data_IF_392467146425
#
_entry.id   IF_392467146425
#
_cell.length_a   1.000
_cell.length_b   1.000
_cell.length_c   1.000
_cell.angle_alpha   90.00
_cell.angle_beta   90.00
_cell.angle_gamma   90.00
#
_symmetry.space_group_name_H-M   'P 1'
#
loop_
_entity.id
_entity.type
_entity.pdbx_description
1 polymer ?
#
# COMPACT_ATOMS: atom_id res chain seq x y z
N UNK A 1 -4.77 31.15 5.29
CA UNK A 1 -5.56 29.77 5.41
C UNK A 1 -5.57 29.11 6.74
N UNK A 2 -6.38 28.73 7.35
CA UNK A 2 -6.03 27.12 8.41
C UNK A 2 -5.78 26.12 8.02
N UNK A 3 -5.68 24.91 9.13
CA UNK A 3 -4.91 23.95 8.68
C UNK A 3 -5.84 23.23 7.82
N UNK A 4 -6.91 23.24 8.12
CA UNK A 4 -8.46 22.65 7.71
C UNK A 4 -7.81 23.10 5.83
N UNK A 5 -8.43 24.42 5.92
CA UNK A 5 -8.27 25.12 4.62
C UNK A 5 -6.65 24.58 3.65
N UNK A 6 -5.39 24.19 4.12
CA UNK A 6 -4.44 23.70 3.26
C UNK A 6 -4.71 21.98 3.31
N UNK A 7 -5.21 21.07 3.71
CA UNK A 7 -5.46 19.83 3.66
C UNK A 7 -6.40 19.85 2.62
N UNK A 8 -7.84 20.70 3.06
CA UNK A 8 -8.81 20.48 1.90
C UNK A 8 -8.29 20.41 0.37
N UNK A 9 -7.02 22.09 0.20
CA UNK A 9 -6.96 21.88 -0.99
C UNK A 9 -6.00 21.01 -1.58
N UNK A 10 -5.00 20.46 -0.29
CA UNK A 10 -4.09 18.89 -0.52
C UNK A 10 -5.26 17.74 -1.52
N UNK A 11 -6.06 17.69 -0.43
CA UNK A 11 -7.48 16.57 -0.83
C UNK A 11 -8.10 16.87 -2.11
N UNK A 12 -8.47 17.54 -2.10
CA UNK A 12 -9.49 18.43 -3.68
C UNK A 12 -8.36 18.67 -4.79
N UNK A 13 -7.14 18.62 -4.85
CA UNK A 13 -6.38 18.59 -5.71
C UNK A 13 -5.77 17.28 -6.39
N UNK A 14 -6.09 16.44 -5.27
CA UNK A 14 -5.92 14.64 -5.82
C UNK A 14 -7.84 14.80 -6.27
N UNK A 15 -8.77 14.39 -5.66
CA UNK A 15 -10.20 14.28 -5.83
C UNK A 15 -10.48 14.86 -7.79
N UNK A 16 -9.36 16.06 -7.70
CA UNK A 16 -10.00 16.86 -9.00
C UNK A 16 -9.38 15.99 -10.43
N UNK A 17 -8.27 15.23 -9.68
CA UNK A 17 -7.02 14.62 -10.94
C UNK A 17 -8.11 13.29 -11.47
N UNK A 18 -8.95 12.60 -10.29
CA UNK A 18 -9.92 11.62 -10.64
C UNK A 18 -10.60 11.43 -11.84
N UNK A 19 -9.54 10.62 -12.74
CA UNK A 19 -11.09 10.99 -14.13
C UNK A 19 -11.86 10.22 -14.30
N UNK A 20 -12.00 9.17 -13.35
CA UNK A 20 -13.88 8.56 -13.23
C UNK A 20 -14.51 9.65 -12.53
N UNK A 21 -15.79 9.77 -12.97
CA UNK A 21 -16.71 11.49 -12.42
C UNK A 21 -17.44 10.38 -11.39
N UNK A 22 -17.58 9.02 -11.34
CA UNK A 22 -18.34 8.76 -10.20
C UNK A 22 -17.87 8.26 -9.24
N UNK A 23 -16.47 7.94 -9.36
CA UNK A 23 -15.20 8.04 -7.98
C UNK A 23 -14.96 9.37 -7.86
N UNK A 24 -14.75 10.17 -8.59
CA UNK A 24 -14.13 11.73 -8.15
C UNK A 24 -15.28 12.14 -7.08
N UNK A 25 -16.91 12.25 -7.74
CA UNK A 25 -18.55 12.46 -7.05
C UNK A 25 -18.26 11.76 -5.53
N UNK A 26 -18.02 10.13 -5.01
CA UNK A 26 -17.47 9.67 -4.13
C UNK A 26 -16.35 10.03 -3.62
N UNK A 27 -15.77 10.48 -3.91
CA UNK A 27 -14.42 10.94 -3.16
C UNK A 27 -14.63 12.16 -2.29
N UNK A 28 -15.41 13.00 -3.03
CA UNK A 28 -15.68 14.44 -2.83
C UNK A 28 -17.11 14.02 -1.29
N UNK A 29 -18.06 13.32 -1.53
CA UNK A 29 -18.93 13.11 -0.72
C UNK A 29 -18.76 12.26 1.08
N UNK A 30 -18.19 11.08 0.23
CA UNK A 30 -17.35 10.29 1.35
C UNK A 30 -16.66 10.75 2.67
N UNK A 31 -15.37 11.26 1.62
CA UNK A 31 -14.50 12.19 2.98
C UNK A 31 -14.45 13.59 3.80
N UNK A 32 -15.80 14.01 3.06
CA UNK A 32 -16.15 16.00 3.38
C UNK A 32 -17.21 15.12 4.46
N UNK A 33 -17.86 13.79 3.88
CA UNK A 33 -18.86 13.87 5.01
C UNK A 33 -18.31 12.72 6.56
N UNK A 34 -17.38 12.17 6.20
CA UNK A 34 -17.16 11.64 7.34
C UNK A 34 -15.57 12.71 8.50
N UNK A 35 -15.40 13.76 8.04
CA UNK A 35 -14.77 14.86 7.86
C UNK A 35 -15.40 15.64 9.29
N UNK A 36 -17.02 16.03 8.54
CA UNK A 36 -17.98 16.46 9.22
C UNK A 36 -18.38 15.77 10.81
N UNK A 37 -18.82 14.28 9.98
CA UNK A 37 -19.02 13.58 11.76
C UNK A 37 -18.02 13.24 12.29
N UNK A 38 -16.77 13.10 11.94
CA UNK A 38 -15.84 13.14 12.79
C UNK A 38 -15.39 14.47 13.74
N UNK A 39 -15.86 15.59 12.99
CA UNK A 39 -15.52 16.91 13.47
C UNK A 39 -16.75 16.80 14.56
N UNK A 40 -18.37 16.56 14.74
CA UNK A 40 -19.20 16.51 15.51
C UNK A 40 -19.04 15.86 16.97
N UNK A 41 -18.77 14.39 16.46
CA UNK A 41 -18.61 13.07 16.95
C UNK A 41 -17.37 13.35 18.34
N UNK A 42 -16.43 13.97 17.70
CA UNK A 42 -14.68 13.80 18.36
C UNK A 42 -15.29 15.21 19.63
N UNK A 43 -16.50 17.01 19.56
CA UNK A 43 -16.75 17.18 20.74
C UNK A 43 -17.66 16.27 21.95
N UNK A 44 -18.36 15.54 21.05
CA UNK A 44 -18.49 14.67 22.17
C UNK A 44 -17.99 14.09 23.12
N UNK A 45 -16.87 13.44 22.22
CA UNK A 45 -15.79 12.41 22.57
C UNK A 45 -14.48 12.89 23.36
N UNK A 46 -15.12 14.94 23.72
CA UNK A 46 -13.94 15.62 24.35
C UNK A 46 -12.74 15.33 23.49
N UNK A 47 -12.84 15.37 22.50
CA UNK A 47 -11.62 15.51 21.83
C UNK A 47 -11.31 16.55 20.75
N UNK A 48 -10.24 16.98 19.75
CA UNK A 48 -10.39 18.24 19.43
C UNK A 48 -10.29 18.09 18.01
N UNK A 49 -11.59 18.74 17.90
CA UNK A 49 -12.30 18.46 16.50
C UNK A 49 -11.44 18.90 15.41
N UNK A 50 -10.55 19.56 15.15
CA UNK A 50 -9.87 20.19 14.20
C UNK A 50 -9.28 19.10 13.65
N UNK A 51 -8.36 18.40 14.25
CA UNK A 51 -7.83 16.95 14.59
C UNK A 51 -8.68 15.93 13.82
N UNK A 52 -9.24 15.72 14.42
CA UNK A 52 -10.33 15.22 13.93
C UNK A 52 -11.00 15.62 12.36
N UNK A 53 -11.51 16.43 12.22
CA UNK A 53 -11.86 17.00 10.62
C UNK A 53 -10.74 16.59 9.69
N UNK A 54 -9.24 16.72 10.28
CA UNK A 54 -8.11 16.46 8.78
C UNK A 54 -8.07 14.93 9.10
N UNK A 55 -8.05 14.31 10.18
CA UNK A 55 -8.56 12.72 9.79
C UNK A 55 -9.70 12.40 9.30
N UNK A 56 -10.22 12.60 9.04
CA UNK A 56 -11.90 12.34 8.37
C UNK A 56 -11.23 12.69 6.50
N UNK A 57 -10.94 14.29 6.54
CA UNK A 57 -10.46 14.50 4.96
C UNK A 57 -9.09 13.14 4.25
N UNK A 58 -8.49 12.95 5.01
CA UNK A 58 -7.45 12.25 4.71
C UNK A 58 -6.98 11.10 4.43
N UNK A 59 -8.48 10.23 5.40
CA UNK A 59 -8.51 8.56 5.53
C UNK A 59 -8.36 7.73 4.33
N UNK A 60 -8.61 8.48 3.31
CA UNK A 60 -8.70 7.18 2.27
C UNK A 60 -8.54 7.88 0.72
N UNK A 61 -7.32 9.05 1.26
CA UNK A 61 -6.93 9.71 0.00
C UNK A 61 -6.14 8.96 -1.07
N UNK A 62 -5.55 7.56 -0.29
CA UNK A 62 -4.56 6.53 -1.27
C UNK A 62 -5.45 5.67 -2.01
N UNK A 63 -7.11 5.51 -1.79
CA UNK A 63 -7.71 4.57 -2.53
C UNK A 63 -8.10 5.31 -3.42
N UNK A 64 -8.39 6.60 -3.32
CA UNK A 64 -8.63 7.78 -4.37
C UNK A 64 -7.98 8.13 -5.54
N UNK A 65 -6.82 8.40 -4.86
CA UNK A 65 -5.62 8.87 -6.24
C UNK A 65 -5.39 7.56 -6.70
N UNK A 66 -5.09 6.28 -6.54
CA UNK A 66 -4.43 5.04 -7.12
C UNK A 66 -5.44 3.92 -7.77
N UNK A 67 -6.53 4.32 -7.06
CA UNK A 67 -7.72 3.05 -7.36
C UNK A 67 -7.50 1.82 -6.84
N UNK A 68 -6.75 1.86 -5.55
CA UNK A 68 -6.39 0.57 -5.28
C UNK A 68 -6.81 0.57 -3.43
N UNK A 69 -7.43 -0.37 -3.46
CA UNK A 69 -8.16 -0.38 -2.22
C UNK A 69 -7.94 -1.48 -1.38
N UNK A 70 -6.88 -2.54 -1.88
CA UNK A 70 -6.10 -3.55 -0.89
C UNK A 70 -5.36 -2.53 -0.27
N UNK A 71 -5.46 -2.88 1.30
CA UNK A 71 -4.72 -2.31 1.99
C UNK A 71 -4.67 -0.70 2.17
N UNK A 72 -5.14 -0.16 1.87
CA UNK A 72 -5.65 1.45 1.65
C UNK A 72 -5.39 1.67 2.73
N UNK A 73 -5.86 1.35 4.01
CA UNK A 73 -5.81 2.33 5.41
C UNK A 73 -4.10 2.25 5.75
N UNK A 74 -3.17 1.08 5.30
CA UNK A 74 -1.80 1.36 5.38
C UNK A 74 -0.79 2.05 4.88
N UNK A 75 -1.30 1.81 3.08
CA UNK A 75 -0.45 2.88 1.97
C UNK A 75 -1.17 3.94 2.10
N UNK A 76 -2.35 4.29 2.97
CA UNK A 76 -2.90 5.93 3.11
C UNK A 76 -1.98 6.37 4.18
N UNK A 77 -1.87 5.42 5.21
CA UNK A 77 -1.03 6.04 6.06
C UNK A 77 0.43 6.17 5.73
N UNK A 78 1.03 5.70 5.09
CA UNK A 78 2.13 5.81 4.17
C UNK A 78 2.41 7.47 3.08
N UNK A 79 1.46 7.35 2.30
CA UNK A 79 1.09 8.11 1.26
C UNK A 79 1.22 9.83 2.43
N UNK A 80 0.13 9.61 3.51
CA UNK A 80 0.28 10.63 4.35
C UNK A 80 1.31 11.02 4.91
N UNK A 81 2.45 10.41 5.32
CA UNK A 81 3.32 10.48 6.33
C UNK A 81 4.63 11.27 5.11
N UNK A 82 4.02 10.52 3.65
CA UNK A 82 4.87 11.47 2.56
C UNK A 82 4.62 13.09 2.43
N UNK A 83 3.31 13.05 2.43
CA UNK A 83 2.47 14.57 2.21
C UNK A 83 3.02 15.34 3.64
N UNK A 84 2.68 14.64 4.39
CA UNK A 84 3.71 15.91 5.97
C UNK A 84 5.49 16.06 5.70
N UNK A 85 6.24 15.47 4.90
CA UNK A 85 7.35 15.70 4.88
C UNK A 85 7.26 16.58 3.49
N UNK A 86 6.75 17.04 2.30
CA UNK A 86 6.63 17.67 1.36
C UNK A 86 5.64 18.94 1.23
N UNK A 87 3.98 18.54 0.85
CA UNK A 87 2.83 18.87 0.44
C UNK A 87 2.31 19.60 2.02
N UNK A 88 2.54 19.25 3.01
CA UNK A 88 2.32 19.42 4.26
C UNK A 88 3.07 19.78 5.37
N UNK A 89 4.38 20.38 4.63
CA UNK A 89 5.08 20.03 5.57
C UNK A 89 5.21 21.74 6.81
N UNK A 90 5.75 21.15 7.99
CA UNK A 90 5.58 22.47 8.82
C UNK A 90 3.93 22.36 9.46
N UNK A 91 2.90 21.81 8.89
CA UNK A 91 1.88 22.30 9.77
C UNK A 91 1.25 20.93 10.68
N UNK A 92 2.02 20.14 11.13
CA UNK A 92 1.67 19.22 12.16
C UNK A 92 2.68 19.23 12.86
N UNK A 93 2.66 18.96 14.43
CA UNK A 93 3.87 18.45 15.79
C UNK A 93 3.97 17.13 15.20
N UNK A 94 5.16 16.22 15.54
CA UNK A 94 4.70 14.62 15.32
C UNK A 94 4.06 14.22 16.46
N UNK A 95 3.46 14.11 17.37
CA UNK A 95 2.46 13.43 17.74
C UNK A 95 1.39 13.79 16.80
N UNK A 96 0.85 15.02 16.25
CA UNK A 96 -0.60 15.01 16.11
C UNK A 96 -0.10 13.88 14.64
N UNK A 97 1.13 13.68 13.68
CA UNK A 97 0.91 13.36 12.68
C UNK A 97 0.73 12.06 13.42
N UNK A 98 1.79 11.83 14.33
CA UNK A 98 1.26 9.83 15.06
C UNK A 98 -0.24 10.19 15.27
N UNK A 99 -0.75 10.58 16.18
CA UNK A 99 -2.33 10.35 15.52
C UNK A 99 -2.71 10.32 14.76
N UNK A 100 -3.06 11.46 13.39
CA UNK A 100 -3.09 10.94 12.11
C UNK A 100 -3.07 9.65 11.49
N UNK A 101 -1.49 9.59 11.47
CA UNK A 101 -1.49 8.29 10.80
C UNK A 101 -2.06 7.02 11.37
N UNK A 102 -1.96 7.31 12.82
CA UNK A 102 -2.71 5.89 13.45
C UNK A 102 -4.04 5.77 13.13
N UNK A 103 -4.92 6.92 13.44
CA UNK A 103 -5.78 6.95 12.87
C UNK A 103 -6.37 6.11 11.22
N UNK A 104 -5.76 6.82 10.15
CA UNK A 104 -5.52 6.43 8.94
C UNK A 104 -5.24 4.91 9.04
N UNK A 105 -4.21 4.38 9.99
CA UNK A 105 -3.42 3.37 9.15
C UNK A 105 -4.69 1.90 10.02
N UNK A 106 -5.35 2.28 10.81
CA UNK A 106 -6.44 1.39 11.60
C UNK A 106 -7.81 1.25 10.87
N UNK A 107 -7.89 2.29 10.41
CA UNK A 107 -9.29 2.32 10.31
C UNK A 107 -9.81 1.34 9.49
N UNK A 108 -9.67 0.58 8.36
CA UNK A 108 -10.29 -0.61 8.11
C UNK A 108 -10.08 -1.80 8.66
N UNK A 109 -9.38 -1.84 9.79
CA UNK A 109 -9.65 -2.88 10.84
C UNK A 109 -11.40 -2.42 12.26
N UNK A 110 -11.86 -2.92 11.55
CA UNK A 110 -13.17 -2.86 12.47
C UNK A 110 -13.00 -3.72 13.81
N UNK A 111 -12.53 -5.15 13.54
CA UNK A 111 -12.36 -6.10 14.98
C UNK A 111 -11.48 -6.17 15.76
N UNK A 112 -10.72 -5.28 15.97
CA UNK A 112 -9.87 -4.70 17.12
C UNK A 112 -9.85 -2.98 17.75
N UNK A 113 -9.84 -2.85 18.87
CA UNK A 113 -9.97 -1.67 19.64
C UNK A 113 -8.85 -0.97 19.65
N UNK A 114 -8.87 -0.07 18.85
CA UNK A 114 -7.47 1.05 18.90
C UNK A 114 -7.80 2.18 19.86
N UNK A 115 -6.76 3.36 19.68
CA UNK A 115 -7.01 4.56 20.15
C UNK A 115 -8.43 5.39 20.04
N UNK A 116 -8.33 6.22 20.74
CA UNK A 116 -9.75 7.21 20.86
C UNK A 116 -9.87 7.95 19.50
N UNK A 117 -8.96 8.73 18.40
CA UNK A 117 -8.78 8.62 17.02
C UNK A 117 -9.23 7.54 16.02
N UNK A 118 -8.67 6.82 16.41
CA UNK A 118 -8.65 5.75 15.42
C UNK A 118 -9.92 5.01 15.47
N UNK A 119 -10.75 4.77 16.72
CA UNK A 119 -11.93 4.26 17.11
C UNK A 119 -13.25 5.67 16.79
N UNK A 120 -12.98 6.97 16.73
CA UNK A 120 -13.35 7.92 16.36
C UNK A 120 -13.75 7.90 14.97
N UNK A 121 -12.73 7.66 13.95
CA UNK A 121 -12.60 7.33 12.60
C UNK A 121 -13.21 5.99 12.19
N UNK A 122 -12.90 4.97 12.41
CA UNK A 122 -13.83 4.03 12.72
C UNK A 122 -15.53 3.65 12.34
N UNK A 123 -15.97 4.34 13.43
CA UNK A 123 -17.48 4.79 13.93
C UNK A 123 -17.92 5.60 12.69
N UNK A 124 -17.22 6.83 12.26
CA UNK A 124 -17.82 7.73 11.39
C UNK A 124 -17.46 7.36 10.28
N UNK A 125 -16.59 6.66 9.40
CA UNK A 125 -16.30 5.90 8.21
C UNK A 125 -18.08 5.10 7.88
N UNK A 126 -18.20 4.21 9.13
CA UNK A 126 -19.52 3.12 9.10
C UNK A 126 -20.33 4.32 9.02
N UNK A 127 -20.95 5.59 10.03
CA UNK A 127 -21.88 6.17 9.69
C UNK A 127 -21.94 6.46 8.66
N UNK A 128 -20.93 7.49 8.15
CA UNK A 128 -21.29 8.05 7.04
C UNK A 128 -21.93 7.18 6.02
N UNK A 129 -21.38 5.85 5.63
CA UNK A 129 -21.92 5.56 4.65
C UNK A 129 -23.43 4.44 4.35
N UNK A 130 -23.84 4.45 6.19
CA UNK A 130 -25.56 4.36 6.52
C UNK A 130 -26.13 5.72 6.45
N UNK A 131 -25.49 7.16 6.76
CA UNK A 131 -26.11 8.18 6.49
C UNK A 131 -26.14 8.68 4.98
N UNK A 132 -25.52 8.36 4.05
CA UNK A 132 -25.11 8.38 2.50
C UNK A 132 -26.54 7.01 1.91
N UNK A 133 -26.93 6.12 2.77
CA UNK A 133 -27.81 5.23 1.83
C UNK A 133 -28.55 4.46 3.20
N UNK A 134 -29.35 4.90 3.75
CA UNK A 134 -29.86 4.29 4.59
C UNK A 134 -30.69 2.70 4.23
N UNK A 135 -30.88 2.82 3.11
CA UNK A 135 -31.39 1.64 2.28
C UNK A 135 -30.61 0.38 2.40
N UNK A 136 -29.47 0.68 2.60
CA UNK A 136 -28.06 -0.29 2.34
C UNK A 136 -27.85 -0.71 3.47
N UNK A 137 -27.68 -2.46 3.51
CA UNK A 137 -27.48 -3.39 4.94
C UNK A 137 -25.82 -3.63 5.22
N UNK A 138 -25.01 -3.26 4.34
CA UNK A 138 -23.59 -3.62 3.84
C UNK A 138 -23.12 -3.04 4.94
N UNK A 139 -23.15 -2.01 5.75
CA UNK A 139 -22.29 -1.89 7.23
C UNK A 139 -23.36 -2.17 8.31
N UNK A 140 -24.54 -2.69 8.90
CA UNK A 140 -25.10 -2.93 10.03
C UNK A 140 -24.77 -3.56 10.56
N UNK A 141 -24.30 -4.03 12.04
CA UNK A 141 -23.58 -4.03 12.67
C UNK A 141 -23.43 -3.18 14.16
N UNK A 142 -22.83 -4.22 15.07
CA UNK A 142 -22.67 -3.61 16.73
C UNK A 142 -21.93 -2.15 16.51
N UNK A 143 -21.00 -2.11 15.56
CA UNK A 143 -20.43 -0.55 15.77
C UNK A 143 -21.26 0.45 15.10
N UNK A 144 -22.09 0.12 13.79
CA UNK A 144 -23.02 1.47 13.44
C UNK A 144 -24.02 1.55 14.63
N UNK A 145 -24.67 1.24 15.37
CA UNK A 145 -25.89 0.89 16.09
C UNK A 145 -25.16 1.63 17.38
N UNK A 146 -23.86 1.60 18.12
CA UNK A 146 -23.31 2.14 18.71
C UNK A 146 -22.93 3.79 18.39
N UNK A 147 -22.11 4.29 17.19
CA UNK A 147 -21.66 4.82 16.83
C UNK A 147 -23.53 6.04 16.54
N UNK A 148 -24.61 5.08 15.78
CA UNK A 148 -25.58 6.16 15.27
C UNK A 148 -26.40 6.35 16.98
N UNK A 149 -26.24 5.50 17.99
CA UNK A 149 -27.03 5.92 19.30
C UNK A 149 -26.31 7.26 19.72
N UNK A 150 -24.91 7.62 19.66
CA UNK A 150 -24.19 8.71 19.91
C UNK A 150 -24.77 10.23 19.63
N UNK A 151 -25.55 9.83 18.34
CA UNK A 151 -25.98 10.85 17.37
C UNK A 151 -27.73 10.71 17.90
N UNK A 152 -27.99 10.00 18.70
CA UNK A 152 -29.39 10.07 19.02
C UNK A 152 -30.36 9.48 17.48
N UNK A 153 -29.80 8.48 16.75
CA UNK A 153 -29.95 7.96 15.86
C UNK A 153 -30.54 6.10 15.72
N UNK A 154 -31.76 6.13 15.24
CA UNK A 154 -32.51 4.86 15.61
C UNK A 154 -32.16 3.98 14.71
N UNK A 155 -31.10 3.01 14.77
CA UNK A 155 -31.10 2.08 13.26
C UNK A 155 -31.42 0.51 13.81
N UNK A 156 -31.62 0.07 12.82
CA UNK A 156 -32.23 -1.32 12.51
C UNK A 156 -31.57 -2.07 13.33
N UNK A 157 -31.73 -2.90 14.08
CA UNK A 157 -30.64 -4.24 14.54
C UNK A 157 -30.73 -5.63 13.46
N UNK A 158 -29.84 -5.51 12.71
CA UNK A 158 -29.84 -6.85 11.78
C UNK A 158 -28.14 -7.04 11.34
N UNK A 159 -28.12 -7.96 11.20
CA UNK A 159 -26.96 -9.24 11.26
C UNK A 159 -25.69 -8.96 9.98
N UNK A 160 -24.75 -8.69 10.23
CA UNK A 160 -23.78 -9.33 9.38
C UNK A 160 -23.99 -10.36 8.51
N UNK A 161 -24.02 -10.27 7.51
CA UNK A 161 -24.14 -11.97 6.82
C UNK A 161 -22.59 -11.61 5.82
N UNK A 162 -21.61 -12.55 6.59
CA UNK A 162 -20.58 -12.64 6.27
C UNK A 162 -20.29 -13.26 5.20
N UNK A 163 -20.38 -12.55 3.65
CA UNK A 163 -19.88 -13.48 2.67
C UNK A 163 -18.82 -13.00 2.90
N UNK A 164 -17.93 -14.39 2.76
CA UNK A 164 -16.78 -14.56 2.24
C UNK A 164 -16.08 -14.06 1.18
N UNK A 165 -15.89 -13.02 1.83
CA UNK A 165 -15.13 -12.00 0.45
C UNK A 165 -14.06 -13.20 -0.40
N UNK A 166 -14.29 -13.42 -1.90
CA UNK A 166 -13.30 -13.76 -1.70
C UNK A 166 -12.06 -13.40 -2.02
N UNK A 167 -10.88 -14.13 -1.80
CA UNK A 167 -9.67 -13.84 -1.27
C UNK A 167 -8.93 -14.60 -2.40
N UNK A 168 -8.25 -13.59 -3.96
CA UNK A 168 -7.53 -14.63 -4.75
C UNK A 168 -6.20 -15.00 -4.02
N UNK A 169 -5.86 -16.20 -3.96
CA UNK A 169 -5.02 -16.95 -3.86
C UNK A 169 -3.64 -17.37 -4.74
N UNK A 170 -2.79 -16.54 -3.71
CA UNK A 170 -1.28 -16.15 -4.23
C UNK A 170 -0.49 -17.46 -5.12
N UNK A 171 -0.01 -17.49 -5.85
CA UNK A 171 0.47 -18.68 -6.33
C UNK A 171 1.73 -18.43 -7.14
N UNK A 172 3.38 -19.03 -7.03
CA UNK A 172 4.45 -18.23 -7.72
C UNK A 172 4.24 -18.76 -9.20
N UNK A 173 3.09 -19.56 -9.88
CA UNK A 173 3.36 -19.91 -11.02
C UNK A 173 2.56 -18.57 -11.53
N UNK A 174 1.17 -17.70 -11.26
CA UNK A 174 0.82 -16.39 -11.28
C UNK A 174 1.83 -15.76 -11.64
N UNK A 175 2.32 -15.70 -10.77
CA UNK A 175 3.37 -14.58 -10.61
C UNK A 175 4.24 -14.11 -11.96
N UNK A 176 4.83 -15.54 -12.39
CA UNK A 176 5.88 -15.79 -13.47
C UNK A 176 4.89 -15.65 -15.06
N UNK A 177 3.75 -15.86 -14.94
CA UNK A 177 3.06 -15.90 -16.05
C UNK A 177 2.38 -14.60 -16.07
N UNK A 178 2.10 -13.60 -15.17
CA UNK A 178 1.92 -12.41 -15.57
C UNK A 178 3.00 -11.52 -15.72
N UNK A 179 4.63 -11.61 -15.07
CA UNK A 179 5.72 -11.60 -15.45
C UNK A 179 6.21 -11.44 -17.01
N UNK A 180 5.52 -12.70 -17.63
CA UNK A 180 6.18 -13.05 -18.69
C UNK A 180 5.18 -12.30 -19.66
N UNK A 181 3.72 -12.36 -18.97
CA UNK A 181 2.95 -11.45 -20.51
C UNK A 181 3.12 -10.18 -20.14
N UNK A 182 3.50 -9.31 -19.54
CA UNK A 182 3.75 -8.20 -19.36
C UNK A 182 5.60 -7.65 -20.05
N UNK A 183 6.36 -8.55 -19.89
CA UNK A 183 7.66 -8.10 -20.26
C UNK A 183 7.83 -8.70 -21.78
N UNK A 184 6.75 -9.35 -22.28
CA UNK A 184 6.45 -9.36 -23.64
C UNK A 184 6.03 -8.36 -24.47
N UNK A 185 5.52 -7.39 -24.18
CA UNK A 185 4.79 -6.09 -24.40
C UNK A 185 6.17 -5.20 -24.62
N UNK A 186 7.29 -5.48 -24.05
CA UNK A 186 8.12 -4.40 -23.81
C UNK A 186 8.17 -3.05 -23.81
N UNK A 187 7.38 -3.31 -22.61
CA UNK A 187 6.34 -1.92 -21.79
C UNK A 187 7.82 -0.88 -21.51
N UNK A 188 8.10 0.55 -21.41
CA UNK A 188 8.60 1.28 -21.32
C UNK A 188 8.23 2.72 -20.74
N UNK A 189 8.96 2.97 -19.69
CA UNK A 189 9.02 3.52 -18.83
C UNK A 189 8.90 4.87 -18.82
N UNK A 190 8.08 5.09 -19.71
CA UNK A 190 7.68 6.22 -20.40
C UNK A 190 6.13 6.82 -19.68
N UNK A 191 5.82 7.78 -19.08
CA UNK A 191 4.57 8.43 -18.93
C UNK A 191 3.23 8.59 -19.93
N UNK A 192 3.42 8.46 -21.02
CA UNK A 192 2.45 8.06 -22.34
C UNK A 192 1.85 6.93 -22.34
N UNK A 193 3.01 5.83 -21.35
CA UNK A 193 2.70 4.29 -21.40
C UNK A 193 1.65 3.77 -20.24
N UNK A 194 0.63 3.42 -20.67
CA UNK A 194 -0.36 3.15 -20.33
C UNK A 194 -0.46 2.00 -19.30
N UNK A 195 0.17 1.02 -19.65
CA UNK A 195 0.78 -0.35 -19.09
C UNK A 195 2.15 -0.14 -18.13
N UNK A 196 2.74 0.98 -17.92
CA UNK A 196 3.77 1.55 -16.98
C UNK A 196 2.85 2.05 -15.81
N UNK A 197 2.14 3.30 -16.72
CA UNK A 197 1.43 3.73 -15.34
C UNK A 197 0.54 3.15 -14.52
N UNK A 198 0.25 1.87 -15.14
CA UNK A 198 -0.61 0.68 -13.94
C UNK A 198 0.41 0.17 -13.23
N UNK A 199 1.95 -0.10 -13.60
CA UNK A 199 2.67 -0.08 -12.40
C UNK A 199 2.95 0.63 -11.61
N UNK A 200 2.79 1.44 -12.05
CA UNK A 200 3.89 2.80 -11.15
C UNK A 200 2.69 3.03 -9.69
N UNK A 201 1.55 3.24 -10.11
CA UNK A 201 0.35 3.71 -9.63
C UNK A 201 0.22 3.34 -8.22
N UNK A 202 0.99 2.64 -7.57
CA UNK A 202 0.74 2.24 -5.78
C UNK A 202 1.73 3.04 -5.16
N UNK A 203 2.56 3.72 -6.20
CA UNK A 203 3.40 4.70 -5.37
C UNK A 203 3.27 6.11 -5.95
N UNK A 204 2.13 7.25 -5.40
CA UNK A 204 1.11 8.35 -5.65
C UNK A 204 1.74 9.63 -5.89
N UNK A 205 3.43 9.65 -5.11
CA UNK A 205 4.46 10.70 -5.42
C UNK A 205 4.28 11.39 -6.77
N UNK A 206 3.90 12.37 -7.03
CA UNK A 206 4.48 13.32 -7.97
C UNK A 206 5.74 13.20 -8.25
N UNK A 207 6.87 12.66 -7.69
CA UNK A 207 8.59 12.17 -8.00
C UNK A 207 8.09 10.99 -8.16
N UNK A 208 7.39 10.29 -7.87
CA UNK A 208 7.26 8.39 -8.33
C UNK A 208 7.88 8.36 -9.97
N UNK A 209 6.69 9.00 -10.97
CA UNK A 209 7.85 9.08 -12.27
C UNK A 209 9.54 9.03 -12.61
N UNK A 210 9.59 10.41 -12.39
CA UNK A 210 10.96 10.72 -12.14
C UNK A 210 12.32 9.87 -11.19
N UNK A 211 11.46 9.55 -10.31
CA UNK A 211 12.08 8.37 -9.36
C UNK A 211 12.57 7.11 -9.59
N UNK A 212 11.93 6.99 -10.61
CA UNK A 212 11.34 5.18 -11.26
C UNK A 212 12.10 5.43 -12.74
N UNK A 213 12.75 6.28 -13.38
CA UNK A 213 12.91 6.21 -14.49
C UNK A 213 14.31 5.70 -14.33
N UNK A 214 14.27 4.50 -15.13
CA UNK A 214 15.51 3.06 -15.04
C UNK A 214 15.82 2.54 -14.11
N UNK A 215 14.57 2.86 -12.95
CA UNK A 215 14.61 2.39 -11.80
C UNK A 215 13.32 1.07 -11.50
N UNK A 216 12.52 1.22 -12.10
CA UNK A 216 11.61 0.65 -11.99
C UNK A 216 11.57 -1.16 -12.33
N UNK A 217 12.46 -1.84 -11.92
CA UNK A 217 11.80 -2.88 -11.90
C UNK A 217 11.04 -3.87 -10.51
N UNK A 218 12.17 -3.34 -9.38
CA UNK A 218 11.50 -3.40 -8.36
C UNK A 218 9.57 -2.90 -8.20
N UNK A 219 9.63 -2.20 -8.84
CA UNK A 219 7.79 -1.45 -9.02
C UNK A 219 7.16 -2.72 -10.04
N UNK A 220 7.83 -3.38 -10.94
CA UNK A 220 7.22 -4.28 -11.96
C UNK A 220 7.38 -5.69 -11.18
N UNK A 221 8.00 -5.64 -10.02
CA UNK A 221 8.14 -6.87 -9.26
C UNK A 221 6.60 -7.43 -8.38
N UNK A 222 6.52 -5.53 -7.61
CA UNK A 222 5.20 -5.87 -6.88
C UNK A 222 4.19 -6.12 -7.57
N UNK A 223 4.39 -4.96 -8.98
CA UNK A 223 3.07 -5.09 -9.41
C UNK A 223 2.48 -6.19 -9.76
N UNK A 224 4.13 -7.22 -10.25
CA UNK A 224 3.19 -8.66 -11.07
C UNK A 224 2.92 -9.53 -9.67
N UNK A 225 3.31 -9.06 -8.06
CA UNK A 225 2.74 -10.06 -6.95
C UNK A 225 1.84 -9.93 -6.91
N UNK A 226 1.52 -8.43 -6.97
CA UNK A 226 -0.03 -7.76 -6.58
C UNK A 226 -1.05 -8.64 -7.31
N UNK A 227 -0.67 -8.51 -8.77
CA UNK A 227 -1.49 -8.74 -9.93
C UNK A 227 -1.89 -10.43 -9.47
N UNK A 228 -0.93 -11.28 -9.38
CA UNK A 228 -0.68 -12.80 -8.88
C UNK A 228 -1.77 -12.70 -7.16
N UNK A 229 -2.19 -11.76 -6.91
CA UNK A 229 -3.17 -12.21 -4.94
C UNK A 229 -2.35 -11.62 -4.07
N UNK A 230 -1.41 -11.71 -4.43
CA UNK A 230 0.11 -11.27 -2.72
C UNK A 230 -0.99 -9.66 -2.59
N UNK A 231 -1.10 -9.91 -1.00
CA UNK A 231 -1.27 -8.77 -0.50
C UNK A 231 -0.16 -7.93 0.75
N UNK A 232 0.10 -7.32 -0.02
CA UNK A 232 1.66 -6.75 0.58
C UNK A 232 1.41 -4.98 0.56
N UNK A 233 1.62 -4.04 1.84
CA UNK A 233 2.07 -3.11 1.61
C UNK A 233 3.19 -2.56 0.54
N UNK A 234 2.96 -0.72 0.32
CA UNK A 234 4.10 -0.39 0.12
C UNK A 234 5.28 -0.12 0.58
N UNK A 235 5.42 -0.56 2.29
CA UNK A 235 6.65 -0.81 3.29
C UNK A 235 6.32 -1.26 4.59
N UNK A 236 6.94 -2.48 4.54
CA UNK A 236 7.43 -3.05 6.07
C UNK A 236 8.55 -3.14 6.77
N UNK A 237 8.81 -3.01 8.01
CA UNK A 237 7.68 -2.79 8.63
C UNK A 237 7.22 -1.11 8.55
N UNK A 238 5.85 -0.72 8.98
CA UNK A 238 5.30 0.89 8.93
C UNK A 238 4.31 0.64 10.43
N UNK A 239 5.31 1.06 11.40
CA UNK A 239 4.73 1.74 12.18
C UNK A 239 5.33 2.88 12.74
N UNK A 240 4.90 3.89 14.32
CA UNK A 240 5.81 4.67 14.48
C UNK A 240 6.80 4.59 15.28
N UNK A 241 7.36 3.25 15.90
CA UNK A 241 8.57 3.25 16.13
C UNK A 241 9.69 2.38 15.19
N UNK A 242 8.93 1.86 14.18
CA UNK A 242 10.21 1.13 13.25
C UNK A 242 9.13 1.41 11.75
N UNK A 243 9.72 2.22 11.11
CA UNK A 243 9.72 3.02 9.41
C UNK A 243 11.14 1.75 8.73
N UNK A 244 10.56 0.98 7.99
CA UNK A 244 11.86 0.76 6.71
C UNK A 244 12.11 2.05 6.00
N UNK A 245 13.44 1.42 5.49
CA UNK A 245 14.15 2.85 5.03
C UNK A 245 13.29 3.40 3.37
N UNK A 246 13.10 2.29 2.75
CA UNK A 246 12.67 1.77 1.71
C UNK A 246 11.18 1.47 1.17
N UNK A 247 10.73 1.69 0.23
CA UNK A 247 9.57 0.79 -0.39
C UNK A 247 9.74 -0.20 -1.01
N UNK A 248 8.89 -0.95 -1.75
CA UNK A 248 8.99 -2.56 -2.60
C UNK A 248 9.00 -1.73 -3.48
N UNK A 249 9.02 -0.60 -4.39
CA UNK A 249 9.70 0.36 -4.93
C UNK A 249 11.18 0.09 -5.20
N UNK A 250 11.52 -0.48 -4.19
CA UNK A 250 13.39 -0.39 -4.01
C UNK A 250 13.87 -1.70 -3.72
N UNK A 251 14.70 -2.48 -5.01
CA UNK A 251 15.31 -3.59 -4.43
C UNK A 251 15.52 -4.34 -2.77
N UNK A 252 16.36 -3.27 -2.66
CA UNK A 252 16.66 -3.09 -1.38
C UNK A 252 15.22 -4.10 -0.10
N UNK A 253 14.55 -3.25 -0.19
CA UNK A 253 13.10 -3.80 0.68
C UNK A 253 12.59 -5.40 0.26
N UNK A 254 13.00 -5.46 -0.91
CA UNK A 254 12.60 -7.00 -1.03
C UNK A 254 13.29 -7.75 -0.51
N UNK A 255 14.93 -7.76 -0.59
CA UNK A 255 15.95 -8.42 0.41
C UNK A 255 15.49 -8.61 1.94
N UNK A 256 15.37 -7.36 2.52
CA UNK A 256 15.43 -6.96 3.88
C UNK A 256 14.51 -7.30 4.42
N UNK A 257 13.46 -7.62 3.57
CA UNK A 257 11.91 -8.21 4.20
C UNK A 257 11.72 -9.51 4.03
N UNK A 258 11.98 -9.86 2.85
CA UNK A 258 12.48 -11.96 2.12
C UNK A 258 13.42 -12.27 3.30
N UNK A 259 14.61 -11.66 3.71
CA UNK A 259 15.51 -12.02 4.48
C UNK A 259 15.16 -12.64 6.19
N UNK A 260 14.51 -11.30 6.29
CA UNK A 260 13.92 -11.56 7.59
C UNK A 260 12.74 -12.29 8.12
N UNK A 261 11.80 -12.32 7.12
CA UNK A 261 11.06 -14.33 6.97
C UNK A 261 11.37 -15.38 6.21
N UNK A 262 12.85 -15.82 6.45
CA UNK A 262 13.30 -16.86 5.72
C UNK A 262 12.94 -17.17 4.60
N UNK A 263 12.62 -16.03 3.45
CA UNK A 263 12.25 -16.26 2.31
C UNK A 263 13.75 -16.55 1.08
N UNK A 264 14.68 -15.86 1.47
CA UNK A 264 15.77 -15.95 0.85
C UNK A 264 16.68 -17.32 0.83
N UNK A 265 17.00 -17.86 -0.57
CA UNK A 265 17.41 -18.74 -1.04
C UNK A 265 18.56 -18.38 -2.01
N UNK A 266 19.83 -19.92 -1.93
CA UNK A 266 21.12 -18.93 -2.03
C UNK A 266 21.03 -20.57 -2.75
N UNK A 267 22.04 -20.67 -4.35
CA UNK A 267 22.53 -22.04 -4.68
C UNK A 267 23.82 -22.37 -4.22
N UNK A 268 24.60 -21.53 -3.90
CA UNK A 268 25.45 -22.36 -2.68
C UNK A 268 25.32 -22.98 -1.41
N UNK A 269 23.83 -23.14 -0.79
CA UNK A 269 23.26 -23.85 -0.20
C UNK A 269 22.74 -25.26 -0.70
N UNK A 270 22.85 -25.03 -2.09
CA UNK A 270 22.23 -26.29 -2.65
C UNK A 270 20.20 -26.30 -3.25
N UNK A 271 20.22 -25.05 -2.88
CA UNK A 271 18.72 -24.28 -3.62
C UNK A 271 18.51 -24.69 -5.04
N UNK A 272 18.06 -24.81 -6.07
CA UNK A 272 17.47 -24.82 -6.92
C UNK A 272 16.06 -23.92 -7.39
N UNK A 273 16.12 -22.55 -7.88
CA UNK A 273 15.34 -21.57 -8.55
C UNK A 273 14.41 -22.01 -9.32
N UNK A 274 12.97 -21.79 -9.23
CA UNK A 274 11.63 -22.57 -9.65
C UNK A 274 11.18 -21.02 -10.44
N UNK A 275 10.03 -21.79 -11.11
CA UNK A 275 9.40 -20.71 -11.99
C UNK A 275 8.90 -19.95 -11.00
N UNK A 276 8.99 -18.46 -11.52
CA UNK A 276 7.97 -17.76 -10.34
C UNK A 276 8.94 -17.17 -8.92
N UNK A 277 10.06 -17.60 -8.99
CA UNK A 277 11.07 -17.29 -7.61
C UNK A 277 11.28 -15.71 -8.17
N UNK A 278 11.48 -14.72 -7.16
CA UNK A 278 12.18 -13.42 -7.64
C UNK A 278 13.67 -13.74 -7.29
N UNK A 279 14.64 -13.17 -8.15
CA UNK A 279 15.78 -13.17 -8.44
C UNK A 279 16.56 -11.84 -8.21
N UNK A 280 17.07 -11.53 -6.98
CA UNK A 280 17.93 -10.18 -7.15
C UNK A 280 19.44 -10.70 -6.83
N UNK A 281 19.58 -9.46 -7.89
CA UNK A 281 21.21 -9.39 -8.73
C UNK A 281 21.79 -8.20 -7.40
N UNK A 282 23.17 -8.67 -8.02
CA UNK A 282 24.39 -7.71 -7.24
C UNK A 282 25.21 -7.24 -8.08
N UNK A 283 25.20 -5.82 -8.50
CA UNK A 283 26.27 -5.30 -8.52
C UNK A 283 25.63 -4.93 -10.33
N UNK A 284 24.53 -5.45 -10.97
CA UNK A 284 24.92 -5.83 -12.43
C UNK A 284 24.57 -4.74 -13.43
N UNK A 285 23.76 -3.31 -12.46
CA UNK A 285 23.68 -2.18 -13.07
C UNK A 285 25.45 -1.19 -12.81
N UNK A 286 25.75 -0.76 -14.19
CA UNK A 286 26.86 0.10 -14.56
C UNK A 286 27.09 1.26 -13.47
N UNK A 287 28.29 1.37 -12.55
CA UNK A 287 28.36 2.39 -11.92
C UNK A 287 27.93 3.89 -12.24
N UNK A 288 28.54 4.01 -13.30
CA UNK A 288 28.43 5.19 -13.92
C UNK A 288 26.14 5.44 -14.39
N UNK A 289 25.89 4.64 -13.65
CA UNK A 289 23.96 4.48 -14.24
C UNK A 289 23.89 4.13 -12.57
N UNK A 290 24.80 3.93 -11.85
CA UNK A 290 24.32 3.89 -9.92
C UNK A 290 23.58 5.41 -9.64
N UNK A 291 23.07 5.36 -8.57
CA UNK A 291 22.89 6.15 -7.48
C UNK A 291 24.09 6.34 -6.86
N UNK A 292 24.39 7.51 -5.95
CA UNK A 292 25.76 7.10 -5.01
C UNK A 292 25.69 6.68 -4.37
N UNK A 293 24.90 6.09 -3.86
CA UNK A 293 24.37 5.38 -2.41
C UNK A 293 23.47 3.94 -2.60
N UNK A 294 24.20 3.35 -3.93
CA UNK A 294 23.35 2.46 -4.27
C UNK A 294 23.79 1.58 -3.93
N UNK A 295 22.76 0.22 -3.24
CA UNK A 295 23.28 -0.58 -2.05
C UNK A 295 23.58 -2.19 -3.24
N UNK A 296 24.34 -2.83 -2.45
CA UNK A 296 24.98 -3.63 -3.13
C UNK A 296 24.19 -5.20 -4.06
N UNK A 297 22.58 -5.17 -3.81
CA UNK A 297 21.74 -5.60 -4.54
C UNK A 297 20.96 -4.57 -5.07
N UNK A 298 20.85 -4.23 -6.53
CA UNK A 298 20.59 -3.46 -7.48
C UNK A 298 19.48 -3.74 -8.24
N UNK A 299 19.10 -5.08 -8.49
CA UNK A 299 18.14 -5.01 -9.38
C UNK A 299 17.87 -6.52 -9.23
N UNK A 300 16.19 -6.58 -9.73
CA UNK A 300 15.82 -7.76 -9.09
C UNK A 300 14.67 -8.18 -10.76
N UNK A 301 14.62 -9.41 -10.82
CA UNK A 301 13.56 -9.88 -11.90
C UNK A 301 12.60 -10.83 -11.34
N UNK A 302 11.82 -11.54 -11.87
CA UNK A 302 11.03 -12.99 -11.75
C UNK A 302 11.45 -13.81 -12.99
N UNK A 303 11.84 -15.28 -12.71
CA UNK A 303 12.26 -16.38 -12.84
C UNK A 303 11.06 -17.08 -13.73
N UNK A 304 11.60 -17.26 -15.28
CA UNK A 304 10.64 -18.42 -16.15
C UNK A 304 11.15 -19.46 -16.37
N UNK A 305 12.25 -19.72 -16.09
CA UNK A 305 13.06 -21.15 -16.26
C UNK A 305 14.54 -20.83 -16.06
N UNK A 306 15.23 -21.97 -15.20
CA UNK A 306 16.15 -22.17 -15.09
C UNK A 306 16.82 -22.92 -15.71
N UNK A 307 18.02 -22.94 -16.57
CA UNK A 307 19.20 -23.87 -17.46
C UNK A 307 20.04 -24.07 -16.62
N UNK A 308 21.13 -25.21 -16.55
CA UNK A 308 22.57 -25.38 -16.07
C UNK A 308 23.22 -24.18 -16.29
N UNK A 309 23.59 -23.02 -17.19
CA UNK A 309 24.75 -22.16 -16.98
C UNK A 309 23.77 -20.95 -17.44
N UNK A 310 22.53 -20.71 -17.62
CA UNK A 310 21.93 -19.67 -17.60
C UNK A 310 20.48 -19.49 -16.70
N UNK A 311 19.81 -18.41 -16.80
CA UNK A 311 18.43 -17.96 -16.11
C UNK A 311 17.80 -17.57 -16.93
N UNK A 312 16.63 -17.73 -17.43
CA UNK A 312 15.18 -16.59 -18.11
C UNK A 312 14.54 -15.90 -17.18
N UNK A 313 14.58 -14.60 -17.31
CA UNK A 313 14.33 -13.96 -16.36
C UNK A 313 13.10 -12.66 -16.97
N UNK A 314 12.28 -12.27 -16.67
CA UNK A 314 10.72 -11.07 -16.71
C UNK A 314 11.36 -9.90 -16.12
N UNK A 315 12.29 -9.01 -16.68
CA UNK A 315 12.26 -7.53 -15.30
C UNK A 315 12.05 -6.58 -16.06
N UNK A 316 11.72 -5.50 -14.88
CA UNK A 316 11.12 -4.56 -15.17
C UNK A 316 11.70 -3.46 -16.24
N UNK A 317 13.46 -3.57 -15.82
CA UNK A 317 14.16 -2.56 -17.03
C UNK A 317 15.59 -3.40 -17.01
N UNK A 318 15.44 -4.32 -18.88
CA UNK A 318 16.10 -4.89 -19.18
C UNK A 318 17.70 -4.03 -19.64
N UNK A 319 18.74 -4.35 -18.98
CA UNK A 319 19.68 -3.57 -19.70
C UNK A 319 20.19 -1.95 -19.38
N UNK A 320 19.50 -1.53 -18.44
CA UNK A 320 19.39 -0.22 -18.29
C UNK A 320 18.84 0.84 -19.28
N UNK A 321 17.95 -0.12 -20.05
CA UNK A 321 17.26 0.99 -21.72
C UNK A 321 16.25 1.60 -20.90
N UNK A 322 15.58 1.49 -19.39
CA UNK A 322 14.17 1.69 -18.94
C UNK A 322 13.00 1.12 -19.52
N UNK A 323 13.05 -0.31 -19.96
CA UNK A 323 11.92 -0.49 -20.89
C UNK A 323 11.96 -2.01 -20.21
N UNK A 324 10.62 -2.71 -19.78
CA UNK A 324 10.55 -4.06 -19.85
C UNK A 324 10.89 -5.23 -20.59
N UNK A 325 11.52 -6.55 -20.08
CA UNK A 325 11.71 -7.52 -21.54
C UNK A 325 12.09 -8.95 -20.41
N UNK A 326 12.02 -9.56 -21.36
CA UNK A 326 12.31 -11.52 -21.25
C UNK A 326 14.04 -11.02 -22.04
N UNK A 327 15.23 -11.88 -20.51
CA UNK A 327 16.06 -12.01 -21.41
C UNK A 327 16.75 -13.01 -20.22
N UNK A 328 17.93 -13.49 -21.06
CA UNK A 328 19.33 -14.44 -20.67
C UNK A 328 20.01 -14.12 -19.73
N UNK A 329 20.01 -14.77 -18.37
CA UNK A 329 21.13 -14.23 -17.79
C UNK A 329 22.23 -15.41 -17.33
N UNK A 330 23.58 -15.32 -17.29
CA UNK A 330 24.82 -15.98 -17.13
C UNK A 330 24.42 -16.44 -15.57
N UNK A 331 24.34 -17.46 -15.26
CA UNK A 331 24.04 -18.28 -13.45
C UNK A 331 25.63 -18.18 -13.00
N UNK A 332 25.94 -17.22 -12.61
CA UNK A 332 27.34 -16.66 -11.48
C UNK A 332 27.34 -15.83 -10.55
N UNK A 333 28.32 -15.19 -10.28
CA UNK A 333 28.59 -14.66 -8.81
C UNK A 333 27.58 -13.38 -8.40
N UNK A 334 26.87 -12.72 -9.71
CA UNK A 334 26.11 -11.85 -9.91
C UNK A 334 24.57 -12.19 -9.30
N UNK A 335 24.34 -13.43 -8.98
CA UNK A 335 23.17 -13.72 -8.84
C UNK A 335 23.15 -13.37 -6.78
N UNK A 336 22.62 -12.95 -6.59
CA UNK A 336 22.45 -12.43 -4.77
C UNK A 336 21.63 -13.28 -4.06
N UNK A 337 20.35 -13.51 -4.14
CA UNK A 337 19.54 -14.79 -3.83
C UNK A 337 18.19 -14.93 -4.65
N UNK A 338 17.32 -15.71 -4.40
CA UNK A 338 16.17 -15.77 -4.62
C UNK A 338 15.33 -15.96 -3.53
N UNK A 339 14.58 -15.19 -3.54
CA UNK A 339 13.11 -15.06 -3.03
C UNK A 339 12.23 -15.77 -3.23
N UNK A 340 11.76 -16.83 -2.27
CA UNK A 340 10.67 -17.51 -2.34
C UNK A 340 9.54 -17.12 -1.85
N UNK A 341 8.58 -16.48 -2.19
CA UNK A 341 7.15 -16.33 -1.06
C UNK A 341 6.42 -17.41 -0.93
N UNK A 342 5.84 -17.87 0.15
CA UNK A 342 4.83 -18.94 0.62
C UNK A 342 3.35 -18.63 -0.49
N UNK A 343 2.91 -19.89 -0.73
CA UNK A 343 1.66 -19.97 -1.44
C UNK A 343 0.67 -19.38 -0.42
N UNK A 344 0.99 -19.58 0.94
CA UNK A 344 0.00 -19.39 2.42
C UNK A 344 0.49 -18.19 2.81
N UNK A 345 1.47 -17.61 2.31
CA UNK A 345 1.87 -16.19 2.93
C UNK A 345 -0.06 -14.91 2.98
N UNK A 346 0.25 -14.84 4.18
CA UNK A 346 -0.59 -13.86 5.01
C UNK A 346 0.00 -12.57 5.60
N UNK A 347 -0.97 -11.33 5.06
CA UNK A 347 -0.31 -10.10 6.35
C UNK A 347 -1.06 -10.21 7.50
N UNK A 348 -0.34 -10.46 8.17
CA UNK A 348 -0.21 -10.30 9.34
C UNK A 348 -0.18 -9.44 10.26
N UNK A 349 0.32 -7.95 9.37
CA UNK A 349 0.77 -6.68 10.37
C UNK A 349 -0.27 -6.30 10.60
N UNK A 350 -1.91 -6.60 10.05
CA UNK A 350 -3.32 -6.04 10.89
C UNK A 350 -3.33 -6.03 12.05
N UNK A 351 -2.87 -6.89 12.97
CA UNK A 351 -2.61 -7.11 14.49
C UNK A 351 -1.69 -6.01 15.21
N UNK A 352 -1.26 -5.35 14.06
CA UNK A 352 0.32 -4.86 15.04
C UNK A 352 -0.59 -3.20 14.83
N UNK A 353 -0.14 -2.62 16.40
CA UNK A 353 -0.91 -1.35 16.48
C UNK A 353 0.06 -0.25 16.18
N UNK A 354 -0.41 0.55 15.59
CA UNK A 354 0.89 1.48 14.48
C UNK A 354 1.46 2.28 15.53
N UNK A 355 1.12 2.75 16.43
CA UNK A 355 2.05 3.71 17.71
C UNK A 355 2.91 3.14 18.44
N UNK A 356 2.55 1.70 18.71
CA UNK A 356 3.60 0.93 19.82
C UNK A 356 4.06 -0.33 19.30
N UNK A 357 3.47 -0.60 18.39
CA UNK A 357 4.80 -1.89 17.66
C UNK A 357 4.14 -2.82 18.02
N UNK A 358 3.19 -3.11 18.96
CA UNK A 358 2.63 -4.37 19.76
C UNK A 358 1.20 -4.97 19.11
N UNK A 359 1.51 -6.41 18.92
CA UNK A 359 0.17 -7.28 18.83
C UNK A 359 -0.87 -6.90 19.44
N UNK A 360 -2.13 -6.39 19.42
CA UNK A 360 -3.43 -6.01 19.36
C UNK A 360 -3.99 -7.20 20.27
N UNK A 361 -4.87 -7.66 21.19
CA UNK A 361 -5.22 -8.36 21.62
C UNK A 361 -7.09 -8.25 22.11
N UNK A 362 -7.33 -7.08 22.33
CA UNK A 362 -8.68 -6.19 22.73
C UNK A 362 -9.46 -6.57 20.99
N UNK A 363 -10.09 -7.40 21.16
CA UNK A 363 -11.49 -7.67 20.45
C UNK A 363 -12.46 -6.49 20.49
N UNK A 364 -13.13 -5.75 19.37
CA UNK A 364 -14.55 -5.00 19.36
C UNK A 364 -15.57 -6.37 19.69
N UNK A 365 -16.18 -6.11 20.56
CA UNK A 365 -17.12 -6.77 20.71
C UNK A 365 -19.08 -6.45 20.71
#
# INVERSE_FOLDING_TARGET
MSRIEKVQNYVNNIFDSVSDFGEKRAAYIHSYGVAECMALLAKKRDLNPEIATIIGLLHDVYSYKTGVRSLHSHNGAEMVRVAFKYDLTGLFLEDEQTIIKSAIYHHSDKAYIHDEYDELLKDCDILQHYLYDVTSKAFYGKRLSRAAVEFGIDVPAAAKDESAEFKPVFTQNKVADIAEMLAQKNIKGEADNTDYMDIIKYFPEKSAFNELDHAWCAAFVYHCCVKAGLVLPLRTPHTAKEVANCRFACVAAWYEWANKHGYCHYEKDGYTPERGNIVVYNNIIPCEDKSQNSTWCDHIGIVLTCKADTITVAEGNIGNKNISGIIDRKRDDTIGCYIKIPEDYEYGDWKVDFKTGNIRTDIYK
#
